data_IF_933894558701
#
_entry.id   IF_933894558701
#
_cell.length_a   1.000
_cell.length_b   1.000
_cell.length_c   1.000
_cell.angle_alpha   90.00
_cell.angle_beta   90.00
_cell.angle_gamma   90.00
#
_symmetry.space_group_name_H-M   'P 1'
#
loop_
_entity.id
_entity.type
_entity.pdbx_description
1 polymer ?
#
# COMPACT_ATOMS: atom_id res chain seq x y z
N UNK A 1 -24.37 -5.16 -6.39
CA UNK A 1 -23.90 -5.02 -5.24
C UNK A 1 -23.93 -3.14 -5.32
N UNK A 2 -22.60 -2.65 -5.34
CA UNK A 2 -22.73 -1.38 -5.27
C UNK A 2 -23.80 -0.52 -5.51
N UNK A 3 -24.85 -0.34 -5.95
CA UNK A 3 -25.91 0.16 -5.99
C UNK A 3 -26.15 -0.02 -5.10
N UNK A 4 -26.99 -1.24 -4.99
CA UNK A 4 -27.59 -1.50 -3.32
C UNK A 4 -26.78 -0.98 -2.07
N UNK A 5 -26.18 -1.01 -2.20
CA UNK A 5 -24.85 -0.45 -0.56
C UNK A 5 -25.12 0.89 -0.63
N UNK A 6 -25.43 1.37 -2.27
CA UNK A 6 -25.69 2.94 -2.02
C UNK A 6 -27.15 3.32 -1.96
N UNK A 7 -27.73 2.57 -2.08
CA UNK A 7 -29.50 2.94 -2.09
C UNK A 7 -29.71 2.58 -0.55
N UNK A 8 -28.98 1.85 0.02
CA UNK A 8 -29.39 1.82 1.77
C UNK A 8 -28.39 2.62 2.57
N UNK A 9 -27.13 3.26 2.22
CA UNK A 9 -27.05 4.50 3.07
C UNK A 9 -27.69 5.91 2.84
N UNK A 10 -27.34 6.67 3.48
CA UNK A 10 -27.74 8.20 3.52
C UNK A 10 -26.74 9.13 2.68
N UNK A 11 -27.09 10.45 2.03
CA UNK A 11 -25.84 10.96 1.43
C UNK A 11 -25.06 11.48 1.92
N UNK A 12 -24.50 10.99 2.97
CA UNK A 12 -23.62 11.52 4.01
C UNK A 12 -22.10 10.72 3.60
N UNK A 13 -21.27 11.60 2.82
CA UNK A 13 -19.43 11.12 3.01
C UNK A 13 -19.20 10.28 3.92
N UNK A 14 -19.10 10.77 5.06
CA UNK A 14 -18.75 10.53 6.18
C UNK A 14 -18.84 9.01 7.06
N UNK A 15 -20.44 8.57 6.71
CA UNK A 15 -21.77 7.47 7.01
C UNK A 15 -21.01 6.31 6.16
N UNK A 16 -21.21 6.44 4.70
CA UNK A 16 -20.38 5.78 3.63
C UNK A 16 -19.15 5.49 3.89
N UNK A 17 -18.25 6.20 4.35
CA UNK A 17 -16.85 6.21 4.89
C UNK A 17 -16.78 5.27 6.25
N UNK A 18 -17.57 5.76 7.09
CA UNK A 18 -17.96 4.40 8.14
C UNK A 18 -18.27 3.53 8.34
N UNK A 19 -19.15 3.50 7.20
CA UNK A 19 -19.66 1.55 6.76
C UNK A 19 -18.40 1.08 6.12
N UNK A 20 -17.74 1.44 5.16
CA UNK A 20 -16.64 1.28 3.90
C UNK A 20 -15.59 0.42 5.48
N UNK A 21 -15.31 1.08 6.28
CA UNK A 21 -14.43 0.66 7.18
C UNK A 21 -14.82 -0.52 7.85
N UNK A 22 -15.95 -0.84 8.64
CA UNK A 22 -16.72 -1.46 8.73
C UNK A 22 -16.92 -2.72 8.09
N UNK A 23 -17.24 -2.74 6.96
CA UNK A 23 -17.93 -3.68 5.89
C UNK A 23 -16.61 -4.15 5.26
N UNK A 24 -14.81 -3.53 5.36
CA UNK A 24 -13.85 -4.39 4.80
C UNK A 24 -12.63 -3.88 5.86
N UNK A 25 -13.56 -5.16 7.40
CA UNK A 25 -12.03 -5.10 8.40
C UNK A 25 -10.57 -5.89 7.89
N UNK A 26 -9.99 -5.09 7.93
CA UNK A 26 -8.37 -4.94 7.91
C UNK A 26 -7.68 -6.28 7.40
N UNK A 27 -7.21 -6.65 6.28
CA UNK A 27 -6.45 -7.83 6.17
C UNK A 27 -5.38 -7.62 5.24
N UNK A 28 -4.49 -8.00 4.99
CA UNK A 28 -3.50 -7.79 3.93
C UNK A 28 -3.46 -8.47 2.79
N UNK A 29 -3.19 -8.42 1.96
CA UNK A 29 -2.87 -8.86 0.24
C UNK A 29 -2.20 -9.90 0.38
N UNK A 30 -1.16 -10.36 1.45
CA UNK A 30 -1.24 -11.53 1.94
C UNK A 30 -2.08 -12.44 2.03
N UNK A 31 -2.96 -12.35 3.42
CA UNK A 31 -3.66 -13.05 3.70
C UNK A 31 -5.11 -13.13 2.87
N UNK A 32 -5.54 -12.53 1.98
CA UNK A 32 -6.56 -12.31 0.84
C UNK A 32 -5.86 -13.01 0.16
N UNK A 33 -4.86 -12.65 -0.73
CA UNK A 33 -4.43 -12.57 -2.37
C UNK A 33 -3.10 -13.85 -2.84
N UNK A 34 -2.72 -13.93 -0.98
CA UNK A 34 -0.87 -14.81 -1.39
C UNK A 34 -0.13 -13.86 -2.03
N UNK A 35 -0.48 -12.14 -2.33
CA UNK A 35 0.69 -11.35 -2.80
C UNK A 35 0.81 -10.62 -2.54
N UNK A 36 2.25 -9.86 -3.08
CA UNK A 36 2.77 -9.12 -2.14
C UNK A 36 1.97 -7.63 -2.09
N UNK A 37 1.55 -7.35 -3.05
CA UNK A 37 0.37 -6.04 -3.60
C UNK A 37 0.08 -6.76 -4.43
N UNK A 38 -2.23 -6.56 -4.40
CA UNK A 38 -2.67 -6.18 -5.09
C UNK A 38 -4.01 -5.78 -4.82
N UNK A 39 -3.85 -4.85 -6.26
CA UNK A 39 -5.00 -4.01 -6.17
C UNK A 39 -6.60 -4.57 -6.62
N UNK A 40 -7.59 -4.84 -5.63
CA UNK A 40 -8.81 -5.56 -6.30
C UNK A 40 -10.16 -4.41 -6.88
N UNK A 41 -10.65 -5.72 -7.46
CA UNK A 41 -11.54 -4.99 -8.04
C UNK A 41 -12.64 -4.86 -7.15
N UNK A 42 -13.62 -3.21 -6.94
CA UNK A 42 -14.29 -3.43 -6.19
C UNK A 42 -15.60 -4.89 -5.99
N UNK A 43 -15.85 -5.46 -7.20
CA UNK A 43 -16.52 -6.96 -7.05
C UNK A 43 -15.52 -7.66 -6.03
N UNK A 44 -14.39 -7.94 -5.81
CA UNK A 44 -13.55 -8.32 -5.10
C UNK A 44 -13.87 -8.48 -3.62
N UNK A 45 -13.64 -6.71 -3.58
CA UNK A 45 -13.88 -6.29 -2.01
C UNK A 45 -14.60 -6.69 -1.54
N UNK A 46 -16.46 -6.56 -2.48
CA UNK A 46 -17.69 -7.06 -1.77
C UNK A 46 -18.01 -8.33 -1.59
N UNK A 47 -17.46 -9.01 -1.99
CA UNK A 47 -17.32 -10.46 -1.63
C UNK A 47 -16.45 -10.96 -1.13
N UNK A 48 -15.30 -10.40 -1.16
CA UNK A 48 -14.27 -10.85 0.64
C UNK A 48 -14.42 -10.15 1.41
N UNK A 49 -15.18 -9.24 1.83
CA UNK A 49 -15.49 -8.77 3.05
C UNK A 49 -14.21 -8.43 3.79
N UNK A 50 -13.45 -7.84 3.40
CA UNK A 50 -12.08 -7.85 4.00
C UNK A 50 -10.84 -6.87 2.74
N UNK A 51 -9.51 -6.49 3.19
CA UNK A 51 -8.77 -5.36 2.32
C UNK A 51 -7.83 -4.93 3.53
N UNK A 52 -7.25 -3.93 2.92
CA UNK A 52 -6.30 -2.82 3.05
C UNK A 52 -6.93 -1.50 2.91
N UNK A 53 -6.39 -0.47 2.99
CA UNK A 53 -6.58 0.92 2.64
C UNK A 53 -7.07 0.87 1.35
N UNK A 54 -6.51 -0.16 0.41
CA UNK A 54 -7.17 0.15 -0.71
C UNK A 54 -8.24 -0.38 -1.18
N UNK A 55 -9.06 -1.30 -1.01
CA UNK A 55 -9.81 -2.20 -1.14
C UNK A 55 -10.79 -0.74 0.08
N UNK A 56 -10.38 -0.38 1.46
CA UNK A 56 -11.58 0.53 1.93
C UNK A 56 -11.78 1.67 0.69
N UNK A 57 -11.15 2.32 0.20
CA UNK A 57 -11.00 3.33 -0.37
C UNK A 57 -12.00 3.29 -1.83
N UNK A 58 -11.08 2.15 -2.54
CA UNK A 58 -12.11 1.37 -3.81
C UNK A 58 -13.60 1.27 -3.08
N UNK A 59 -14.00 0.87 -1.92
CA UNK A 59 -15.72 0.58 -1.83
C UNK A 59 -15.82 1.80 -1.44
N UNK A 60 -15.47 3.04 -0.81
CA UNK A 60 -15.83 4.11 -0.06
C UNK A 60 -15.84 5.21 -1.70
N UNK A 61 -15.46 5.03 -2.30
CA UNK A 61 -15.20 5.88 -3.83
C UNK A 61 -16.19 5.85 -5.07
N UNK A 62 -16.51 4.00 -4.67
CA UNK A 62 -17.81 3.41 -6.02
C UNK A 62 -18.88 3.73 -4.84
N UNK A 63 -19.08 3.64 -3.70
CA UNK A 63 -20.27 4.44 -2.98
C UNK A 63 -20.81 5.46 -3.30
N UNK A 64 -19.93 6.56 -2.78
CA UNK A 64 -20.27 7.74 -3.01
C UNK A 64 -19.71 8.71 -4.74
N UNK A 65 -19.36 7.66 -5.53
CA UNK A 65 -19.70 7.78 -6.90
C UNK A 65 -21.06 6.91 -7.60
N UNK A 66 -21.58 6.43 -6.94
CA UNK A 66 -23.04 5.86 -7.85
C UNK A 66 -23.78 6.85 -6.80
N UNK A 67 -23.82 7.42 -5.70
CA UNK A 67 -24.56 8.18 -4.86
C UNK A 67 -24.44 9.79 -6.13
N UNK A 68 -23.29 9.71 -7.04
CA UNK A 68 -23.29 11.61 -7.35
C UNK A 68 -22.68 12.10 -6.50
N UNK A 69 -21.78 11.44 -5.04
CA UNK A 69 -21.89 12.53 -4.31
C UNK A 69 -20.38 13.20 -4.54
N UNK A 70 -19.63 14.31 -4.11
CA UNK A 70 -18.12 14.58 -4.43
C UNK A 70 -17.17 13.83 -3.71
N UNK A 71 -16.33 13.80 -4.10
CA UNK A 71 -14.83 12.95 -3.42
C UNK A 71 -13.56 13.27 -4.73
N UNK A 72 -12.22 13.03 -3.51
CA UNK A 72 -10.96 13.33 -4.24
C UNK A 72 -10.17 11.88 -4.11
N UNK A 73 -9.81 11.25 -4.74
CA UNK A 73 -8.84 10.29 -4.64
C UNK A 73 -7.38 10.40 -4.57
N UNK A 74 -6.98 10.60 -3.10
CA UNK A 74 -5.59 10.80 -2.72
C UNK A 74 -4.72 9.79 -2.42
N UNK A 75 -3.93 9.96 -2.96
CA UNK A 75 -2.63 8.66 -2.77
C UNK A 75 -1.24 9.37 -2.38
N UNK A 76 -0.55 9.03 -1.10
CA UNK A 76 0.43 8.72 -0.34
C UNK A 76 1.65 7.82 -0.86
N UNK A 77 3.22 8.00 -0.55
CA UNK A 77 3.70 7.01 -0.68
C UNK A 77 3.22 5.19 0.19
N UNK A 78 2.48 5.67 1.32
CA UNK A 78 2.19 4.31 2.11
C UNK A 78 0.75 4.22 2.29
N UNK A 79 -0.22 5.48 1.84
CA UNK A 79 -1.86 5.13 1.73
C UNK A 79 -2.27 5.60 0.82
N UNK A 80 -3.42 5.33 0.70
CA UNK A 80 -4.71 6.10 -0.18
C UNK A 80 -5.80 5.56 0.76
N UNK A 81 -6.74 7.35 0.16
CA UNK A 81 -8.31 7.52 0.91
C UNK A 81 -8.72 8.20 -0.05
N UNK A 82 -10.12 8.28 0.59
CA UNK A 82 -10.93 8.87 -0.09
C UNK A 82 -11.22 10.34 0.68
N UNK A 83 -10.92 11.50 0.14
CA UNK A 83 -11.42 13.02 0.64
C UNK A 83 -12.37 13.49 0.29
N UNK A 84 -13.13 13.82 0.83
CA UNK A 84 -14.30 14.66 1.02
C UNK A 84 -15.01 16.06 1.67
N UNK A 85 -15.68 16.79 1.71
CA UNK A 85 -16.09 18.43 1.96
C UNK A 85 -16.34 17.96 3.98
N UNK A 86 -15.54 18.54 4.62
CA UNK A 86 -15.73 18.11 5.94
C UNK A 86 -15.00 16.93 6.60
N UNK A 87 -14.20 16.27 5.94
CA UNK A 87 -13.25 15.04 6.61
C UNK A 87 -12.57 15.60 7.40
N UNK A 88 -12.15 14.95 8.36
CA UNK A 88 -11.46 15.48 9.27
C UNK A 88 -9.86 15.14 9.14
N UNK A 89 -9.22 16.31 9.27
CA UNK A 89 -7.57 16.07 8.86
C UNK A 89 -7.03 14.32 10.11
N UNK A 90 -6.71 13.57 9.54
CA UNK A 90 -5.33 12.65 10.04
C UNK A 90 -4.12 12.54 10.18
N UNK A 91 -3.35 11.97 10.96
CA UNK A 91 -2.20 11.95 10.36
C UNK A 91 -1.46 11.07 9.37
N UNK A 92 -2.24 10.12 8.44
CA UNK A 92 -2.48 9.32 7.07
C UNK A 92 -2.64 9.73 6.46
N UNK A 93 -3.61 10.58 6.96
CA UNK A 93 -4.93 11.37 5.61
C UNK A 93 -4.37 12.85 5.46
N UNK A 94 -3.38 13.05 5.28
CA UNK A 94 -3.26 14.62 5.32
C UNK A 94 -2.89 15.01 3.93
N UNK A 95 -4.08 16.08 3.23
CA UNK A 95 -3.19 16.53 1.93
C UNK A 95 -1.89 16.50 1.68
N UNK A 96 -1.24 17.53 2.93
CA UNK A 96 -0.21 17.60 2.45
C UNK A 96 1.07 16.51 2.10
N UNK A 97 1.10 15.14 2.51
CA UNK A 97 1.62 14.11 2.26
C UNK A 97 1.14 13.27 0.84
N UNK A 98 0.25 14.23 0.28
CA UNK A 98 -0.51 13.33 -0.88
C UNK A 98 0.33 13.87 -1.99
N UNK A 99 0.79 12.32 -2.86
CA UNK A 99 1.85 12.77 -4.01
C UNK A 99 0.92 12.62 -5.42
N UNK A 100 0.15 12.34 -5.19
CA UNK A 100 -1.45 11.97 -6.51
C UNK A 100 -2.32 12.57 -6.34
N UNK A 101 -3.59 12.76 -7.13
CA UNK A 101 -4.66 12.75 -6.76
C UNK A 101 -5.32 12.93 -7.98
N UNK A 102 -6.77 12.49 -7.99
CA UNK A 102 -7.67 12.39 -9.26
C UNK A 102 -8.60 13.66 -9.47
N UNK A 103 -7.99 14.60 -8.96
CA UNK A 103 -8.75 16.18 -9.02
C UNK A 103 -8.61 16.38 -10.37
N UNK A 104 -9.85 16.61 -11.22
CA UNK A 104 -10.48 17.47 -12.32
C UNK A 104 -10.53 15.95 -13.61
N UNK A 105 -10.29 14.61 -12.74
CA UNK A 105 -10.56 13.10 -13.84
C UNK A 105 -9.42 13.18 -14.47
N UNK A 106 -8.25 13.04 -13.89
CA UNK A 106 -6.91 12.21 -14.18
C UNK A 106 -6.08 13.04 -12.79
N UNK A 107 -5.00 11.67 -12.89
CA UNK A 107 -4.47 11.27 -11.93
C UNK A 107 -2.87 12.53 -11.87
N UNK A 108 -3.24 13.21 -11.25
CA UNK A 108 -2.22 14.44 -11.21
C UNK A 108 -0.97 14.19 -9.57
N UNK A 109 0.16 14.16 -10.61
CA UNK A 109 1.17 13.87 -9.59
C UNK A 109 1.73 15.13 -9.02
N UNK A 110 1.92 15.09 -7.62
CA UNK A 110 2.42 16.14 -6.89
C UNK A 110 3.41 16.26 -6.12
N UNK A 111 4.63 16.86 -5.72
CA UNK A 111 5.42 16.94 -4.87
C UNK A 111 4.85 17.08 -3.44
N UNK A 112 5.14 16.74 -2.51
CA UNK A 112 4.46 15.92 -1.30
C UNK A 112 5.02 17.61 -0.52
N UNK A 113 4.31 17.93 0.58
CA UNK A 113 4.70 19.07 1.41
C UNK A 113 5.54 18.82 2.30
N UNK A 114 5.51 17.21 2.74
CA UNK A 114 6.49 16.71 3.58
C UNK A 114 6.76 14.99 3.38
N UNK A 115 7.84 14.69 3.96
CA UNK A 115 7.85 12.97 3.67
C UNK A 115 8.34 12.39 4.89
N UNK A 116 6.89 11.95 5.70
CA UNK A 116 7.48 11.55 6.80
C UNK A 116 8.74 10.08 6.64
N UNK A 117 9.64 9.67 5.85
CA UNK A 117 10.82 8.93 5.85
C UNK A 117 10.64 7.52 7.17
N UNK A 118 10.70 8.18 8.22
CA UNK A 118 10.68 6.99 9.31
C UNK A 118 9.41 6.16 9.12
N UNK A 119 8.41 7.28 9.48
CA UNK A 119 6.80 6.40 9.57
C UNK A 119 6.78 5.40 8.29
N UNK A 120 7.15 5.87 7.29
CA UNK A 120 6.46 5.36 5.72
C UNK A 120 7.52 3.83 5.76
N UNK A 121 8.70 3.67 6.57
CA UNK A 121 9.58 2.31 6.24
C UNK A 121 9.00 2.08 7.44
N UNK A 122 8.80 1.86 8.80
CA UNK A 122 7.94 1.19 9.53
C UNK A 122 6.89 0.59 9.23
N UNK A 123 5.81 1.53 8.35
CA UNK A 123 4.37 1.02 8.01
C UNK A 123 4.71 -0.29 6.99
N UNK A 124 5.49 0.08 5.86
CA UNK A 124 5.91 -0.71 5.01
C UNK A 124 6.76 -1.75 6.08
N UNK A 125 7.32 -1.62 6.59
CA UNK A 125 8.19 -3.32 7.40
C UNK A 125 7.09 -4.42 8.21
N UNK A 126 6.09 -3.17 8.90
CA UNK A 126 4.82 -4.00 9.58
C UNK A 126 3.68 -4.52 8.35
N UNK A 127 3.98 -3.48 7.41
CA UNK A 127 3.00 -3.76 6.46
C UNK A 127 3.42 -5.41 4.95
N UNK A 128 4.45 -5.65 4.61
CA UNK A 128 4.77 -6.35 4.18
C UNK A 128 5.95 -7.56 4.37
N UNK A 129 6.38 -7.07 5.32
CA UNK A 129 7.39 -7.90 6.00
C UNK A 129 7.15 -9.03 6.77
N UNK A 130 6.27 -8.16 8.35
CA UNK A 130 5.55 -8.72 9.28
C UNK A 130 4.30 -10.22 9.07
N UNK A 131 3.58 -9.71 8.14
CA UNK A 131 2.93 -11.46 7.48
C UNK A 131 3.21 -12.12 6.66
N UNK A 132 4.75 -11.70 5.75
CA UNK A 132 5.19 -12.68 4.86
C UNK A 132 5.68 -14.00 5.51
N UNK A 133 5.61 -14.63 4.71
CA UNK A 133 5.50 -16.74 4.93
C UNK A 133 6.93 -16.06 5.23
N UNK A 134 7.26 -17.54 6.27
CA UNK A 134 8.87 -17.51 6.64
C UNK A 134 9.91 -18.14 5.65
N UNK A 135 9.18 -18.27 4.43
CA UNK A 135 9.69 -19.30 3.69
C UNK A 135 10.34 -18.32 2.40
N UNK A 136 9.60 -17.21 2.27
CA UNK A 136 9.55 -16.03 1.15
C UNK A 136 10.46 -15.21 2.09
N UNK A 137 10.92 -15.03 3.57
CA UNK A 137 12.14 -14.42 3.91
C UNK A 137 12.84 -15.17 4.15
N UNK A 138 13.32 -16.36 4.08
CA UNK A 138 14.73 -16.79 3.69
C UNK A 138 14.74 -16.96 2.63
N UNK A 139 13.97 -17.06 1.74
CA UNK A 139 14.45 -16.81 -0.36
C UNK A 139 14.97 -15.59 -0.08
N UNK A 140 14.19 -14.33 0.52
CA UNK A 140 15.02 -12.89 0.15
C UNK A 140 16.42 -12.80 0.78
N UNK A 141 16.23 -13.49 1.66
CA UNK A 141 17.66 -13.53 3.16
C UNK A 141 18.57 -13.78 1.82
N UNK A 142 18.32 -15.29 1.16
CA UNK A 142 19.34 -15.72 1.00
C UNK A 142 19.77 -15.30 -0.62
N UNK A 143 19.04 -14.84 -1.31
CA UNK A 143 19.14 -13.99 -2.33
C UNK A 143 20.14 -12.80 -2.11
N UNK A 144 19.77 -11.99 -1.37
CA UNK A 144 20.64 -10.90 -1.03
C UNK A 144 21.94 -11.44 -0.51
N UNK A 145 22.13 -12.03 0.67
CA UNK A 145 23.51 -13.12 0.55
C UNK A 145 24.31 -13.66 -0.49
N UNK A 146 23.67 -14.61 -1.37
CA UNK A 146 24.38 -14.54 -2.74
C UNK A 146 24.60 -13.16 -3.58
N UNK A 147 23.90 -12.41 -3.69
CA UNK A 147 24.07 -11.32 -4.51
C UNK A 147 25.33 -10.42 -3.85
N UNK A 148 25.41 -10.34 -2.56
CA UNK A 148 26.86 -9.73 -1.80
C UNK A 148 27.72 -10.20 -1.60
N UNK A 149 28.04 -11.91 -1.76
CA UNK A 149 29.03 -12.81 -2.13
C UNK A 149 29.26 -12.84 -3.76
N UNK A 150 28.77 -12.92 -4.40
CA UNK A 150 28.91 -12.81 -5.66
C UNK A 150 29.54 -11.31 -6.44
N UNK A 151 29.06 -10.39 -5.92
CA UNK A 151 29.50 -8.60 -5.73
C UNK A 151 31.22 -9.09 -5.04
N UNK A 152 31.45 -9.41 -4.24
CA UNK A 152 32.42 -9.27 -3.70
C UNK A 152 33.24 -10.60 -4.14
N UNK A 153 33.09 -11.20 -4.73
CA UNK A 153 33.96 -12.69 -5.21
C UNK A 153 35.28 -12.40 -5.90
N UNK A 154 34.94 -11.00 -6.97
CA UNK A 154 36.22 -10.82 -7.25
C UNK A 154 37.62 -10.25 -6.38
N UNK A 155 37.05 -9.95 -5.62
CA UNK A 155 37.98 -9.29 -4.28
C UNK A 155 38.28 -10.40 -3.50
N UNK A 156 37.67 -11.38 -3.39
CA UNK A 156 37.91 -12.63 -2.46
C UNK A 156 38.95 -13.02 -3.42
N UNK A 157 38.79 -13.52 -5.03
CA UNK A 157 39.80 -14.15 -5.35
C UNK A 157 40.93 -13.58 -5.45
N UNK A 158 40.79 -12.22 -5.70
CA UNK A 158 42.39 -11.29 -5.84
C UNK A 158 42.77 -11.53 -4.31
N UNK A 159 42.62 -11.67 -3.54
CA UNK A 159 43.31 -11.91 -1.99
C UNK A 159 44.02 -13.39 -2.03
N UNK A 160 43.63 -14.49 -2.60
CA UNK A 160 43.42 -15.59 -2.65
C UNK A 160 44.78 -16.24 -3.90
N UNK A 161 44.93 -15.23 -4.66
CA UNK A 161 46.26 -15.34 -5.60
C UNK A 161 47.40 -15.00 -4.85
N UNK A 162 47.22 -13.92 -3.98
CA UNK A 162 48.08 -13.09 -3.27
C UNK A 162 48.62 -13.70 -2.52
N UNK A 163 48.39 -15.00 -1.29
CA UNK A 163 49.02 -15.45 -0.69
C UNK A 163 49.40 -17.16 -0.99
N UNK A 164 49.93 -17.43 -2.79
CA UNK A 164 50.10 -18.17 -2.95
C UNK A 164 51.10 -17.64 -3.45
N UNK A 165 51.93 -17.15 -3.61
CA UNK A 165 53.09 -16.71 -4.57
C UNK A 165 54.24 -17.48 -3.94
N UNK A 166 54.86 -18.27 -4.53
CA UNK A 166 56.15 -19.21 -3.57
C UNK A 166 57.45 -18.28 -3.52
N UNK A 167 57.52 -18.20 -1.71
CA UNK A 167 58.48 -17.30 -1.29
C UNK A 167 60.02 -17.86 -2.20
N UNK A 168 60.67 -17.71 -3.15
CA UNK A 168 61.90 -17.72 -3.58
C UNK A 168 63.01 -17.42 -2.98
#
# INVERSE_FOLDING_TARGET
AVAELAAALPDDPAIVEAFSQEYVPYRTSWDLYGQFWYFPTVAEVVAGKGGDCQAEAILTASILKAKGLPFTLRYSLDHIWVDYAGKAVTKLEDPGTAIASDEGGGLLGRLPDRLPLRDIIHERVAYHWTPMPAERKLLILMGLLAAVLFAEWPLIRRQWSWSRSPTV
#
